data_IF_221951958779
#
_entry.id   IF_221951958779
#
_cell.length_a   1.000
_cell.length_b   1.000
_cell.length_c   1.000
_cell.angle_alpha   90.00
_cell.angle_beta   90.00
_cell.angle_gamma   90.00
#
_symmetry.space_group_name_H-M   'P 1'
#
loop_
_entity.id
_entity.type
_entity.pdbx_description
1 polymer ?
#
# COMPACT_ATOMS: atom_id res chain seq x y z
N UNK A 1 19.29 1.76 19.95
CA UNK A 1 17.82 1.53 19.42
C UNK A 1 17.88 -0.22 18.79
N UNK A 2 17.47 -1.11 19.16
CA UNK A 2 17.23 -2.18 18.75
C UNK A 2 16.05 -2.70 17.61
N UNK A 3 16.09 -3.88 16.59
CA UNK A 3 14.55 -3.70 16.00
C UNK A 3 14.16 -5.12 16.62
N UNK A 4 13.35 -5.38 17.16
CA UNK A 4 12.29 -6.50 17.29
C UNK A 4 11.26 -7.20 16.28
N UNK A 5 11.08 -8.49 15.90
CA UNK A 5 9.76 -9.05 15.39
C UNK A 5 8.88 -9.37 16.57
N UNK A 6 7.62 -9.41 16.84
CA UNK A 6 7.02 -9.99 17.53
C UNK A 6 5.54 -10.29 17.18
N UNK A 7 4.60 -10.98 18.26
CA UNK A 7 3.54 -11.56 17.97
C UNK A 7 2.92 -11.27 19.46
N UNK A 8 1.85 -10.88 19.17
CA UNK A 8 1.36 -10.19 20.66
C UNK A 8 0.01 -11.40 21.11
N UNK A 9 0.54 -12.17 22.15
CA UNK A 9 0.10 -13.63 22.59
C UNK A 9 -0.04 -14.58 21.38
N UNK A 10 -1.02 -15.60 22.08
CA UNK A 10 -0.68 -17.41 20.87
C UNK A 10 -2.13 -16.82 20.17
N UNK A 11 -1.55 -17.18 18.86
CA UNK A 11 -2.30 -16.81 17.65
C UNK A 11 -2.46 -15.27 17.23
N UNK A 12 -1.72 -14.52 17.44
CA UNK A 12 -1.88 -12.82 18.15
C UNK A 12 -2.89 -12.38 18.45
N UNK A 13 -3.74 -13.12 19.64
CA UNK A 13 -5.12 -12.39 20.03
C UNK A 13 -5.16 -11.18 20.39
N UNK A 14 -3.53 -10.71 20.68
CA UNK A 14 -3.97 -9.24 21.82
C UNK A 14 -3.82 -8.15 20.68
N UNK A 15 -3.20 -8.78 19.24
CA UNK A 15 -3.05 -7.76 18.67
C UNK A 15 -4.01 -6.66 17.98
N UNK A 16 -5.12 -6.97 18.34
CA UNK A 16 -6.29 -6.03 17.99
C UNK A 16 -6.35 -4.61 18.81
N UNK A 17 -6.01 -5.13 19.85
CA UNK A 17 -6.11 -4.06 21.13
C UNK A 17 -4.70 -3.56 21.10
N UNK A 18 -3.44 -3.87 21.20
CA UNK A 18 -2.22 -3.77 20.86
C UNK A 18 -2.30 -2.49 19.82
N UNK A 19 -2.71 -2.49 18.73
CA UNK A 19 -3.04 -1.54 17.57
C UNK A 19 -4.16 -0.63 17.85
N UNK A 20 -5.09 -0.82 18.34
CA UNK A 20 -6.37 0.03 18.93
C UNK A 20 -5.58 1.41 19.97
N UNK A 21 -4.67 0.54 20.90
CA UNK A 21 -3.93 1.22 22.07
C UNK A 21 -2.90 1.81 22.09
N UNK A 22 -2.24 1.48 20.69
CA UNK A 22 -0.86 1.91 20.29
C UNK A 22 0.15 1.77 21.71
N UNK A 23 0.31 -0.11 21.61
CA UNK A 23 1.07 -0.24 22.28
C UNK A 23 1.63 -1.64 21.92
N UNK A 24 3.11 -2.16 22.48
CA UNK A 24 3.51 -3.63 22.30
C UNK A 24 3.01 -4.21 23.52
N UNK A 25 2.74 -5.88 23.35
CA UNK A 25 2.51 -6.36 24.22
C UNK A 25 2.96 -7.97 24.87
N UNK A 26 3.11 -8.32 25.67
CA UNK A 26 3.35 -9.44 26.55
C UNK A 26 2.80 -9.92 28.16
N UNK A 27 2.81 -10.89 27.91
CA UNK A 27 1.92 -11.63 29.21
C UNK A 27 2.61 -12.81 30.50
N UNK A 28 2.54 -13.04 31.53
CA UNK A 28 3.19 -13.86 32.27
C UNK A 28 1.40 -14.39 33.17
N UNK A 29 2.11 -15.29 33.41
CA UNK A 29 0.80 -16.63 34.16
C UNK A 29 1.01 -15.60 35.24
N UNK A 30 -0.37 -15.76 36.17
CA UNK A 30 -0.27 -15.14 37.20
C UNK A 30 0.17 -15.61 38.20
N UNK A 31 -0.10 -17.02 38.51
CA UNK A 31 0.78 -17.77 39.22
C UNK A 31 2.78 -17.17 39.02
N UNK A 32 3.18 -16.47 38.65
CA UNK A 32 4.74 -16.39 38.44
C UNK A 32 4.66 -14.61 37.98
N UNK A 33 3.77 -13.65 38.11
CA UNK A 33 3.93 -12.37 37.92
C UNK A 33 4.82 -11.66 39.16
N UNK A 34 4.52 -12.17 40.23
CA UNK A 34 5.00 -11.75 41.77
C UNK A 34 6.73 -12.10 41.56
N UNK A 35 7.09 -13.34 41.47
CA UNK A 35 9.01 -13.73 41.12
C UNK A 35 9.27 -12.70 40.16
N UNK A 36 8.36 -12.28 38.96
CA UNK A 36 8.93 -11.38 38.06
C UNK A 36 9.25 -10.01 38.69
N UNK A 37 8.16 -9.56 39.03
CA UNK A 37 8.05 -8.34 39.85
C UNK A 37 9.26 -7.91 40.94
N UNK A 38 9.43 -9.35 41.60
CA UNK A 38 10.84 -9.19 42.96
C UNK A 38 12.12 -9.06 42.22
N UNK A 39 12.05 -9.42 40.92
CA UNK A 39 13.24 -9.81 40.26
C UNK A 39 13.59 -11.20 40.08
N UNK A 40 13.26 -12.01 41.21
CA UNK A 40 13.44 -13.50 41.65
C UNK A 40 13.45 -14.42 40.14
N UNK A 41 14.55 -14.46 39.57
CA UNK A 41 14.12 -15.03 38.31
C UNK A 41 14.41 -16.80 38.77
N UNK A 42 15.23 -16.80 39.78
CA UNK A 42 15.65 -18.31 40.17
C UNK A 42 14.41 -19.05 40.52
N UNK A 43 13.54 -18.39 41.15
CA UNK A 43 12.01 -19.13 41.61
C UNK A 43 11.02 -18.78 40.53
N UNK A 44 11.49 -17.41 39.51
CA UNK A 44 10.66 -17.96 38.30
C UNK A 44 10.65 -19.21 37.48
N UNK A 45 12.19 -19.40 37.30
CA UNK A 45 12.61 -20.17 36.26
C UNK A 45 11.89 -22.01 37.56
N UNK A 46 12.38 -21.94 38.68
CA UNK A 46 11.70 -23.31 39.07
C UNK A 46 10.12 -23.20 38.96
N UNK A 47 9.46 -22.33 39.20
CA UNK A 47 8.09 -22.53 39.27
C UNK A 47 7.65 -22.94 37.77
N UNK A 48 8.13 -22.32 36.26
CA UNK A 48 7.90 -22.41 35.31
C UNK A 48 7.91 -24.08 34.85
N UNK A 49 9.65 -24.52 35.35
CA UNK A 49 9.83 -25.93 34.93
C UNK A 49 9.39 -27.32 35.84
N UNK A 50 8.39 -26.51 36.84
CA UNK A 50 7.35 -27.57 37.54
C UNK A 50 5.87 -27.76 37.21
N UNK A 51 5.60 -26.53 37.03
CA UNK A 51 4.08 -25.81 36.72
C UNK A 51 3.34 -26.50 35.46
N UNK A 52 4.35 -25.71 34.00
CA UNK A 52 3.93 -25.02 33.08
C UNK A 52 4.14 -26.59 32.07
N UNK A 53 3.87 -26.43 30.72
CA UNK A 53 3.72 -26.96 29.97
C UNK A 53 4.13 -25.97 28.46
N UNK A 54 5.01 -26.10 28.17
CA UNK A 54 5.04 -25.54 26.28
C UNK A 54 3.99 -25.63 25.24
N UNK A 55 3.98 -24.93 24.05
CA UNK A 55 2.63 -25.43 23.20
C UNK A 55 2.66 -26.39 22.75
N UNK A 56 3.87 -27.38 22.92
CA UNK A 56 3.93 -28.71 22.55
C UNK A 56 3.55 -29.92 23.57
N UNK A 57 2.60 -29.27 24.56
CA UNK A 57 2.87 -30.19 25.96
C UNK A 57 4.09 -30.51 26.71
N UNK A 58 5.24 -29.71 26.65
CA UNK A 58 6.16 -30.57 27.08
C UNK A 58 6.80 -29.45 28.34
N UNK A 59 7.45 -30.21 28.79
CA UNK A 59 8.50 -29.54 30.60
C UNK A 59 9.09 -28.64 29.69
N UNK A 60 8.94 -27.40 30.13
CA UNK A 60 10.23 -26.37 29.81
C UNK A 60 11.34 -26.77 30.25
N UNK A 61 12.51 -26.26 29.66
CA UNK A 61 14.15 -26.50 30.70
C UNK A 61 14.36 -24.84 30.66
N UNK A 62 15.46 -25.31 31.51
CA UNK A 62 15.81 -23.93 32.34
C UNK A 62 15.88 -22.94 31.22
N UNK A 63 16.44 -22.98 30.10
CA UNK A 63 16.72 -22.19 28.98
C UNK A 63 15.37 -21.49 28.65
N UNK A 64 14.17 -22.19 28.43
CA UNK A 64 13.25 -21.99 27.92
C UNK A 64 12.30 -20.85 29.24
N UNK A 65 12.34 -21.19 30.26
CA UNK A 65 11.63 -20.66 31.16
C UNK A 65 12.69 -19.36 31.06
N UNK A 66 13.83 -19.20 31.41
CA UNK A 66 14.42 -17.99 31.66
C UNK A 66 14.42 -17.28 30.17
N UNK A 67 14.10 -17.81 29.01
CA UNK A 67 13.57 -16.58 27.66
C UNK A 67 12.44 -16.16 28.05
N UNK A 68 10.90 -16.98 28.86
CA UNK A 68 10.07 -16.32 29.40
C UNK A 68 10.07 -15.37 30.19
N UNK A 69 11.19 -15.27 31.30
CA UNK A 69 10.98 -13.86 32.22
C UNK A 69 11.56 -12.91 31.39
N UNK A 70 12.88 -13.30 30.51
CA UNK A 70 13.48 -12.01 30.12
C UNK A 70 12.66 -11.13 28.47
N UNK A 71 11.60 -11.90 28.45
CA UNK A 71 10.44 -11.68 27.31
C UNK A 71 9.86 -10.11 28.03
N UNK A 72 9.01 -10.36 29.53
CA UNK A 72 8.44 -9.53 30.02
C UNK A 72 9.34 -8.23 30.39
N UNK A 73 10.64 -8.84 30.52
CA UNK A 73 11.56 -7.84 30.77
C UNK A 73 12.17 -6.84 29.32
N UNK A 74 12.17 -7.53 28.30
CA UNK A 74 12.75 -6.73 27.15
C UNK A 74 11.05 -5.56 26.62
N UNK A 75 9.97 -6.12 26.92
CA UNK A 75 9.21 -5.12 26.56
C UNK A 75 9.17 -3.81 27.41
N UNK A 76 9.46 -4.16 28.85
CA UNK A 76 9.11 -3.45 29.94
C UNK A 76 10.18 -2.35 30.17
N UNK A 77 11.21 -2.93 29.67
CA UNK A 77 12.63 -2.35 29.00
C UNK A 77 12.42 -0.73 27.84
N UNK A 78 11.74 -1.59 26.84
CA UNK A 78 12.17 -1.03 25.40
C UNK A 78 11.42 0.43 25.43
N UNK A 79 12.60 1.08 24.73
CA UNK A 79 12.75 2.74 24.46
C UNK A 79 13.03 3.01 23.07
N UNK A 80 12.60 3.39 22.55
CA UNK A 80 12.75 4.40 21.45
C UNK A 80 13.85 3.13 20.27
N UNK A 81 12.78 1.42 20.65
CA UNK A 81 13.39 0.30 19.54
C UNK A 81 12.11 0.37 18.93
N UNK A 82 12.85 -0.36 17.33
CA UNK A 82 11.82 -0.59 16.40
C UNK A 82 10.93 -1.90 16.82
N UNK A 83 9.57 -1.72 16.36
CA UNK A 83 8.77 -3.04 16.47
C UNK A 83 8.25 -3.29 15.93
N UNK A 84 8.17 -4.58 14.82
CA UNK A 84 7.66 -5.35 13.58
C UNK A 84 6.73 -6.11 13.93
N UNK A 85 5.38 -6.56 13.67
CA UNK A 85 4.59 -7.41 13.38
C UNK A 85 3.61 -7.85 11.94
N UNK A 86 3.60 -8.86 11.71
CA UNK A 86 3.04 -9.66 10.41
C UNK A 86 1.68 -9.69 10.89
N UNK A 87 0.47 -9.28 10.35
CA UNK A 87 -0.76 -9.64 10.34
C UNK A 87 -0.89 -10.14 9.10
N UNK A 88 -1.17 -11.34 9.02
CA UNK A 88 -1.54 -11.84 7.16
C UNK A 88 -0.87 -11.56 6.08
N UNK A 89 -1.07 -11.05 5.64
CA UNK A 89 -0.23 -10.16 4.22
C UNK A 89 0.38 -8.80 4.42
N UNK A 90 0.08 -8.20 5.46
CA UNK A 90 0.72 -6.75 6.09
C UNK A 90 1.73 -6.84 7.10
N UNK A 91 2.94 -6.11 7.17
CA UNK A 91 3.59 -5.50 7.43
C UNK A 91 3.52 -4.38 8.59
N UNK A 92 3.04 -4.72 9.83
CA UNK A 92 3.45 -3.42 10.41
C UNK A 92 4.77 -2.64 11.62
N UNK A 93 4.64 -2.25 11.50
CA UNK A 93 5.38 -1.33 12.70
C UNK A 93 5.46 -0.40 13.11
N UNK A 94 6.15 -0.16 14.54
CA UNK A 94 6.27 1.18 15.21
C UNK A 94 7.13 0.89 16.65
N UNK A 95 7.62 1.96 17.41
CA UNK A 95 8.24 2.76 17.56
C UNK A 95 8.21 2.44 19.20
N UNK A 96 8.67 2.01 20.03
CA UNK A 96 8.80 2.08 21.45
C UNK A 96 8.60 3.20 22.53
N UNK A 97 7.31 4.02 23.21
CA UNK A 97 7.81 5.24 24.04
C UNK A 97 8.87 4.83 25.48
N UNK A 98 8.75 5.59 25.85
CA UNK A 98 9.60 5.71 27.83
C UNK A 98 8.86 6.06 28.29
N UNK A 99 7.69 6.26 28.27
CA UNK A 99 6.47 6.01 28.86
C UNK A 99 6.34 4.55 29.70
N UNK A 100 5.58 4.58 30.72
CA UNK A 100 5.98 3.31 31.88
C UNK A 100 4.61 2.36 31.10
N UNK A 101 4.94 1.00 31.46
CA UNK A 101 4.32 0.12 31.00
C UNK A 101 2.80 0.18 31.72
N UNK A 102 1.94 -0.21 31.14
CA UNK A 102 0.49 -0.58 32.07
C UNK A 102 0.32 -2.23 32.31
N UNK A 103 -0.16 -2.58 33.62
CA UNK A 103 -0.15 -3.98 33.90
C UNK A 103 -1.77 -4.37 34.27
N UNK A 104 -2.43 -5.57 33.42
CA UNK A 104 -3.78 -5.93 33.68
C UNK A 104 -4.14 -7.25 33.72
N UNK A 105 -4.56 -7.52 34.44
CA UNK A 105 -5.56 -9.02 34.79
C UNK A 105 -6.54 -8.83 33.63
N UNK A 106 -5.68 -10.43 32.91
CA UNK A 106 -6.67 -11.10 31.86
C UNK A 106 -6.56 -12.41 32.08
N UNK A 107 -8.18 -12.55 31.44
CA UNK A 107 -8.09 -14.23 31.03
C UNK A 107 -8.12 -14.48 29.39
N UNK A 108 -6.99 -14.77 28.81
CA UNK A 108 -7.06 -15.85 27.75
C UNK A 108 -8.44 -15.80 27.09
N UNK A 109 -8.81 -15.16 25.66
CA UNK A 109 -9.55 -15.78 25.23
C UNK A 109 -9.93 -16.96 24.15
N UNK A 110 -8.76 -17.61 24.08
CA UNK A 110 -8.22 -18.54 23.48
C UNK A 110 -7.90 -20.24 24.39
N UNK A 111 -8.37 -20.99 23.89
CA UNK A 111 -7.93 -22.29 24.46
C UNK A 111 -8.64 -22.81 25.60
N UNK A 112 -8.33 -23.03 26.73
CA UNK A 112 -8.56 -23.15 28.13
C UNK A 112 -8.66 -22.40 28.79
N UNK A 113 -8.05 -20.98 28.39
CA UNK A 113 -7.94 -19.25 29.11
C UNK A 113 -7.39 -19.17 30.23
N UNK A 114 -6.12 -19.24 30.37
CA UNK A 114 -5.07 -18.51 31.47
C UNK A 114 -5.70 -17.81 31.74
N UNK A 115 -5.49 -17.72 33.45
CA UNK A 115 -5.48 -16.33 33.90
C UNK A 115 -4.08 -15.87 33.31
N UNK A 116 -3.52 -14.69 32.92
CA UNK A 116 -2.05 -13.80 32.95
C UNK A 116 -2.77 -12.51 33.21
N UNK A 117 -1.15 -11.90 33.62
CA UNK A 117 -1.11 -10.40 33.39
C UNK A 117 -0.75 -9.83 32.32
N UNK A 118 -1.64 -9.23 31.70
CA UNK A 118 -0.44 -8.37 30.48
C UNK A 118 -0.08 -7.23 30.59
N UNK A 119 0.99 -7.10 30.01
CA UNK A 119 1.98 -5.94 29.83
C UNK A 119 1.61 -4.61 28.63
N UNK A 120 1.31 -4.05 28.80
CA UNK A 120 1.33 -3.17 28.05
C UNK A 120 2.22 -1.93 27.52
N UNK A 121 3.25 -1.63 27.06
CA UNK A 121 4.30 -0.62 26.85
C UNK A 121 4.09 0.08 26.05
N UNK A 122 3.64 1.19 25.86
CA UNK A 122 3.66 2.39 24.87
C UNK A 122 4.22 2.95 24.14
N UNK A 123 3.80 2.93 22.68
CA UNK A 123 4.31 3.34 21.57
C UNK A 123 3.58 3.89 20.59
N UNK A 124 4.33 4.62 19.36
CA UNK A 124 3.64 5.17 18.51
C UNK A 124 2.59 4.97 17.59
N UNK A 125 1.70 5.06 16.95
CA UNK A 125 0.76 4.77 16.19
C UNK A 125 1.66 3.26 14.95
N UNK A 126 0.94 2.09 15.09
CA UNK A 126 1.53 1.05 14.17
C UNK A 126 1.02 1.69 12.59
N UNK A 127 2.20 1.82 12.06
CA UNK A 127 1.95 1.86 10.82
C UNK A 127 2.11 0.77 9.81
N UNK A 128 1.40 0.57 8.73
CA UNK A 128 1.61 -0.55 7.23
C UNK A 128 2.29 -0.07 6.29
N UNK A 129 2.82 1.03 6.34
CA UNK A 129 3.55 1.87 5.41
C UNK A 129 4.68 2.30 5.46
N UNK A 130 5.79 2.60 5.03
CA UNK A 130 6.98 2.92 5.00
C UNK A 130 6.89 4.17 4.94
N UNK A 131 7.93 5.11 5.44
CA UNK A 131 8.18 6.48 5.68
C UNK A 131 7.93 7.35 4.10
N UNK A 132 8.38 6.82 3.41
CA UNK A 132 7.65 7.04 1.77
C UNK A 132 6.66 6.58 1.66
N UNK A 133 5.62 6.27 2.21
CA UNK A 133 4.47 6.02 2.35
C UNK A 133 4.11 4.81 1.23
N UNK A 134 4.62 3.98 1.16
CA UNK A 134 4.45 2.87 0.16
C UNK A 134 4.07 1.44 1.14
N UNK A 135 2.82 0.73 0.61
CA UNK A 135 2.30 -0.22 1.80
C UNK A 135 3.50 -1.49 2.20
N UNK A 136 3.66 -2.08 3.39
CA UNK A 136 4.31 -3.10 3.29
C UNK A 136 3.76 -4.28 3.39
N UNK A 137 3.76 -4.91 2.30
CA UNK A 137 2.76 -6.02 2.34
C UNK A 137 4.10 -7.34 2.30
N UNK A 138 3.75 -8.45 2.60
CA UNK A 138 4.37 -9.23 3.03
C UNK A 138 4.64 -10.31 1.72
N UNK A 139 3.82 -10.52 1.01
CA UNK A 139 3.95 -11.31 -0.34
C UNK A 139 4.91 -10.56 -1.35
N UNK A 140 5.23 -9.17 -1.13
CA UNK A 140 6.27 -8.50 -1.79
C UNK A 140 7.57 -8.57 -1.29
N UNK A 141 7.70 -8.67 -0.43
CA UNK A 141 9.04 -8.53 0.39
C UNK A 141 9.84 -10.17 -0.33
N UNK A 142 11.18 -9.98 -0.55
CA UNK A 142 12.27 -10.43 -0.60
C UNK A 142 12.23 -12.05 -0.19
N UNK A 143 12.19 -13.22 -0.85
CA UNK A 143 12.14 -14.44 -0.27
C UNK A 143 13.10 -14.78 1.40
N UNK A 144 14.11 -14.46 1.06
CA UNK A 144 15.51 -13.62 2.13
C UNK A 144 14.69 -13.01 3.54
N UNK A 145 13.95 -12.26 3.42
CA UNK A 145 13.65 -11.44 4.09
C UNK A 145 12.93 -12.08 4.75
N UNK A 146 11.73 -12.60 4.13
CA UNK A 146 10.50 -13.52 4.76
C UNK A 146 10.82 -14.28 5.71
N UNK A 147 12.28 -14.65 6.18
CA UNK A 147 13.16 -15.77 6.90
C UNK A 147 12.97 -15.18 8.11
N UNK A 148 13.41 -13.58 8.42
CA UNK A 148 13.62 -13.09 9.36
C UNK A 148 12.73 -11.77 9.72
N UNK A 149 11.98 -11.15 8.85
CA UNK A 149 10.61 -10.86 9.11
C UNK A 149 9.93 -11.48 9.96
N UNK A 150 9.70 -12.10 10.65
CA UNK A 150 8.60 -12.68 11.09
C UNK A 150 9.16 -13.99 12.06
N UNK A 151 8.21 -14.25 13.50
CA UNK A 151 8.98 -15.02 14.15
C UNK A 151 7.13 -16.17 14.50
N UNK A 152 7.60 -17.17 14.81
CA UNK A 152 6.86 -18.01 15.42
C UNK A 152 6.52 -17.93 16.78
N UNK A 153 7.71 -17.35 17.94
CA UNK A 153 7.28 -16.72 19.24
C UNK A 153 7.09 -15.54 19.33
N UNK A 154 7.11 -15.29 20.55
CA UNK A 154 6.49 -14.29 20.53
C UNK A 154 6.84 -13.15 20.62
N UNK A 155 8.59 -12.42 20.72
CA UNK A 155 9.00 -11.87 20.20
C UNK A 155 10.76 -12.44 20.08
N UNK A 156 11.75 -11.53 18.82
CA UNK A 156 12.73 -11.63 18.59
C UNK A 156 13.93 -10.55 18.28
N UNK A 157 14.97 -10.01 19.08
CA UNK A 157 15.51 -9.40 18.52
C UNK A 157 16.24 -9.54 17.02
N UNK A 158 15.99 -8.80 15.98
CA UNK A 158 16.98 -9.12 15.01
C UNK A 158 18.51 -8.73 15.04
N UNK A 159 19.45 -9.82 14.70
CA UNK A 159 20.98 -9.49 14.14
C UNK A 159 20.70 -7.84 13.31
N UNK A 160 21.98 -7.43 13.76
CA UNK A 160 22.49 -6.16 13.19
C UNK A 160 21.88 -6.01 12.01
N UNK A 161 22.33 -6.91 10.70
CA UNK A 161 22.66 -6.81 9.37
C UNK A 161 20.89 -7.31 8.74
N UNK A 162 20.45 -8.25 9.68
CA UNK A 162 19.16 -7.95 9.19
C UNK A 162 18.45 -6.54 9.66
N UNK A 163 18.66 -6.06 10.90
CA UNK A 163 17.79 -4.80 11.56
C UNK A 163 18.02 -3.63 10.64
N UNK A 164 19.43 -3.38 10.19
CA UNK A 164 19.76 -2.77 8.61
C UNK A 164 18.89 -2.71 7.69
N UNK A 165 18.65 -3.79 7.38
CA UNK A 165 17.54 -4.42 6.36
C UNK A 165 16.24 -4.02 6.39
N UNK A 166 15.59 -3.78 8.05
CA UNK A 166 14.32 -3.76 8.33
C UNK A 166 14.04 -2.30 8.26
N UNK A 167 14.99 -1.49 8.77
CA UNK A 167 15.29 -0.30 8.96
C UNK A 167 14.87 0.22 7.58
N UNK A 168 16.37 -0.06 6.74
CA UNK A 168 15.97 0.59 5.54
C UNK A 168 14.83 0.40 4.57
N UNK A 169 13.53 -0.94 4.66
CA UNK A 169 12.63 -1.53 4.11
C UNK A 169 11.75 -0.12 4.95
N UNK A 170 11.48 0.12 6.24
CA UNK A 170 10.45 0.92 7.25
C UNK A 170 11.09 2.39 6.24
N UNK A 171 11.94 2.54 5.99
CA UNK A 171 12.55 4.18 5.33
C UNK A 171 11.96 3.97 4.24
N UNK A 172 12.29 3.04 3.87
CA UNK A 172 12.02 3.76 1.99
C UNK A 172 13.25 3.51 1.03
N UNK A 173 14.17 2.99 2.00
CA UNK A 173 15.53 3.31 1.39
C UNK A 173 15.93 2.18 0.36
N UNK A 174 16.94 2.66 -0.30
CA UNK A 174 17.32 1.25 -1.68
C UNK A 174 17.86 0.16 -1.13
N UNK A 175 17.03 -1.15 -0.98
CA UNK A 175 17.25 -2.19 -0.81
C UNK A 175 18.41 -3.54 -1.75
N UNK A 176 18.52 -2.59 -3.00
CA UNK A 176 19.55 -3.38 -3.63
C UNK A 176 20.89 -3.71 -3.31
N UNK A 177 21.53 -3.10 -2.02
CA UNK A 177 22.66 -3.25 -1.95
C UNK A 177 22.77 -4.87 -0.89
N UNK A 178 21.30 -5.14 -0.37
CA UNK A 178 21.13 -6.60 -0.25
C UNK A 178 20.56 -7.39 -1.14
N UNK A 179 19.21 -7.19 -2.33
CA UNK A 179 19.43 -7.86 -2.73
C UNK A 179 19.85 -8.36 -4.17
N UNK A 180 21.16 -7.87 -4.38
CA UNK A 180 22.62 -8.02 -5.12
C UNK A 180 23.74 -8.69 -4.54
N UNK A 181 23.44 -9.27 -3.34
CA UNK A 181 24.18 -10.19 -2.72
C UNK A 181 24.01 -11.44 -2.90
N UNK A 182 24.45 -12.70 -3.20
CA UNK A 182 25.18 -13.87 -3.80
C UNK A 182 24.27 -15.12 -2.87
N UNK A 183 23.85 -15.05 -1.68
CA UNK A 183 23.04 -15.82 -0.86
C UNK A 183 21.70 -15.40 -0.94
N UNK A 184 21.52 -13.87 -1.28
CA UNK A 184 19.97 -13.41 -1.40
C UNK A 184 19.47 -13.69 -2.61
N UNK A 185 20.66 -13.57 -3.92
CA UNK A 185 20.00 -14.09 -5.37
C UNK A 185 19.95 -15.79 -5.22
N UNK A 186 21.27 -16.61 -4.89
CA UNK A 186 20.57 -17.82 -4.89
C UNK A 186 19.28 -18.23 -3.67
N UNK A 187 18.72 -18.02 -2.89
CA UNK A 187 17.44 -18.00 -1.72
C UNK A 187 16.33 -17.64 -2.79
N UNK A 188 16.67 -16.55 -3.97
CA UNK A 188 15.39 -16.25 -4.43
C UNK A 188 15.14 -17.43 -6.13
N UNK A 189 16.12 -17.73 -6.55
CA UNK A 189 16.66 -19.13 -7.53
C UNK A 189 15.84 -19.97 -6.71
N UNK A 190 16.44 -20.53 -5.88
CA UNK A 190 15.88 -22.42 -5.04
C UNK A 190 14.46 -21.64 -5.04
N UNK A 191 13.97 -20.66 -4.55
CA UNK A 191 12.23 -20.67 -3.90
C UNK A 191 11.42 -20.49 -5.27
N UNK A 192 11.96 -20.45 -6.48
CA UNK A 192 11.71 -20.29 -7.82
C UNK A 192 10.22 -19.25 -8.22
N UNK A 193 10.89 -18.23 -7.04
CA UNK A 193 10.09 -16.88 -6.78
C UNK A 193 11.05 -15.48 -7.51
N UNK A 194 10.57 -14.88 -8.19
CA UNK A 194 11.83 -13.47 -8.65
C UNK A 194 12.37 -13.20 -7.92
N UNK A 195 12.94 -12.76 -7.60
CA UNK A 195 13.76 -11.50 -7.06
C UNK A 195 12.56 -10.69 -6.73
N UNK A 196 11.98 -10.53 -5.59
CA UNK A 196 10.85 -9.82 -5.33
C UNK A 196 11.37 -7.93 -5.22
N UNK A 197 11.59 -7.54 -6.77
CA UNK A 197 11.69 -6.13 -6.65
C UNK A 197 10.11 -5.92 -6.63
N UNK A 198 9.87 -5.33 -5.11
CA UNK A 198 9.29 -4.54 -4.62
C UNK A 198 8.76 -3.43 -5.49
N UNK A 199 8.45 -3.48 -6.62
CA UNK A 199 7.99 -2.08 -7.43
C UNK A 199 6.84 -1.79 -6.84
N UNK A 200 7.11 -0.81 -5.12
CA UNK A 200 5.99 0.06 -5.15
C UNK A 200 5.28 0.68 -6.40
N UNK A 201 3.89 1.32 -5.93
CA UNK A 201 2.85 1.46 -7.28
C UNK A 201 3.77 1.97 -8.40
N UNK A 202 4.63 3.24 -8.03
CA UNK A 202 5.24 4.34 -8.22
C UNK A 202 6.39 3.34 -9.76
N UNK A 203 6.67 2.51 -9.00
CA UNK A 203 8.30 2.13 -9.58
C UNK A 203 7.48 0.76 -10.54
N UNK A 204 6.01 0.41 -10.21
CA UNK A 204 5.46 -0.27 -11.26
C UNK A 204 4.94 -0.05 -12.91
N UNK A 205 4.23 1.58 -12.13
CA UNK A 205 4.14 2.37 -12.78
C UNK A 205 5.35 3.15 -14.32
N UNK A 206 6.35 2.90 -13.70
CA UNK A 206 7.50 3.45 -14.60
C UNK A 206 7.91 2.23 -15.63
N UNK A 207 8.00 1.20 -14.60
CA UNK A 207 8.33 -0.09 -14.89
C UNK A 207 7.50 -0.38 -16.64
N UNK A 208 6.07 -0.14 -16.23
CA UNK A 208 5.50 -0.26 -17.19
C UNK A 208 5.04 0.97 -18.52
N UNK A 209 5.39 1.93 -17.75
CA UNK A 209 5.97 3.13 -19.25
C UNK A 209 6.68 2.39 -19.61
N UNK A 210 7.99 1.97 -18.79
CA UNK A 210 9.67 1.99 -19.49
C UNK A 210 9.39 0.66 -20.85
N UNK A 211 8.55 -0.55 -20.40
CA UNK A 211 8.26 -1.37 -21.44
C UNK A 211 7.24 -1.07 -22.55
N UNK A 212 6.45 -0.18 -22.10
CA UNK A 212 5.53 0.56 -23.46
C UNK A 212 6.33 0.97 -24.79
N UNK A 213 7.08 2.11 -24.14
CA UNK A 213 8.15 2.73 -24.86
C UNK A 213 8.71 1.61 -25.39
N UNK A 214 9.15 1.05 -24.90
CA UNK A 214 10.11 0.13 -25.95
C UNK A 214 9.61 -0.71 -26.78
N UNK A 215 8.41 -1.70 -26.00
CA UNK A 215 7.51 -2.31 -27.33
C UNK A 215 7.17 -0.98 -28.42
N UNK A 216 7.20 0.11 -28.55
CA UNK A 216 6.48 1.21 -29.26
C UNK A 216 7.69 1.22 -29.73
N UNK A 217 8.70 0.99 -29.56
CA UNK A 217 9.92 2.04 -30.56
C UNK A 217 10.04 0.47 -31.14
N UNK A 218 10.52 -0.77 -30.86
CA UNK A 218 10.76 -1.79 -31.76
C UNK A 218 9.61 -2.43 -32.84
N UNK A 219 8.70 -1.70 -33.07
CA UNK A 219 7.47 -2.10 -33.72
C UNK A 219 7.22 -0.75 -34.71
N UNK A 220 7.67 1.04 -34.47
CA UNK A 220 7.21 1.86 -34.66
C UNK A 220 8.16 2.44 -35.88
N UNK A 221 8.92 1.68 -37.18
CA UNK A 221 10.41 1.30 -37.84
C UNK A 221 9.76 2.41 -39.01
N UNK A 222 8.60 3.62 -38.44
CA UNK A 222 8.36 4.50 -40.27
C UNK A 222 7.11 3.16 -41.09
N UNK A 223 6.87 2.33 -40.54
CA UNK A 223 6.00 1.47 -41.54
C UNK A 223 4.65 2.38 -42.11
N UNK A 224 4.39 1.98 -43.32
CA UNK A 224 3.11 2.70 -43.87
C UNK A 224 2.22 1.60 -43.28
N UNK A 225 1.00 2.09 -42.40
CA UNK A 225 -0.52 0.85 -41.76
C UNK A 225 -1.54 1.74 -42.73
N UNK A 226 -2.27 0.73 -43.45
CA UNK A 226 -3.89 0.47 -43.98
C UNK A 226 -4.87 0.45 -42.81
N UNK A 227 -5.28 2.25 -42.73
CA UNK A 227 -6.02 2.37 -41.56
C UNK A 227 -7.47 2.22 -42.45
N UNK A 228 -8.31 1.56 -41.80
CA UNK A 228 -10.07 1.75 -41.70
C UNK A 228 -10.49 3.65 -41.54
N UNK A 229 -11.04 3.61 -42.46
CA UNK A 229 -12.06 4.92 -42.21
C UNK A 229 -13.26 4.30 -41.80
N UNK A 230 -13.95 4.86 -40.55
CA UNK A 230 -15.20 4.86 -40.24
C UNK A 230 -16.07 5.50 -40.97
N UNK A 231 -17.10 4.99 -41.72
CA UNK A 231 -18.30 5.65 -42.63
C UNK A 231 -19.01 6.74 -41.87
N UNK A 232 -18.44 7.83 -42.64
CA UNK A 232 -19.14 8.71 -41.73
C UNK A 232 -20.41 9.72 -42.58
N UNK A 233 -21.84 9.56 -42.11
CA UNK A 233 -22.97 10.04 -43.07
C UNK A 233 -23.18 11.35 -42.10
N UNK A 234 -23.45 12.08 -43.34
CA UNK A 234 -24.54 13.45 -42.83
C UNK A 234 -26.04 12.90 -43.08
N UNK A 235 -26.70 12.86 -41.82
CA UNK A 235 -27.90 12.87 -41.82
C UNK A 235 -29.05 13.42 -41.70
N UNK A 236 -28.02 15.01 -41.61
CA UNK A 236 -28.92 15.95 -41.58
C UNK A 236 -29.19 16.58 -42.96
N UNK A 237 -30.65 16.63 -43.66
CA UNK A 237 -29.96 17.11 -44.78
C UNK A 237 -29.78 19.01 -45.06
N UNK A 238 -28.94 18.91 -46.36
CA UNK A 238 -28.05 19.86 -46.79
C UNK A 238 -28.94 21.57 -45.93
N UNK A 239 -29.73 21.70 -46.75
CA UNK A 239 -30.65 23.14 -46.56
C UNK A 239 -31.25 23.07 -44.73
N UNK A 240 -30.75 22.07 -43.89
CA UNK A 240 -31.52 22.10 -42.96
C UNK A 240 -30.21 22.49 -41.54
N UNK A 241 -29.00 22.09 -41.96
CA UNK A 241 -27.59 21.69 -41.40
C UNK A 241 -27.02 23.35 -40.94
N UNK A 242 -27.13 24.46 -41.74
CA UNK A 242 -26.53 25.49 -40.92
C UNK A 242 -27.56 26.17 -40.11
N UNK A 243 -28.93 25.76 -40.37
CA UNK A 243 -30.25 26.67 -39.50
C UNK A 243 -29.85 25.80 -37.82
N UNK A 244 -29.78 24.21 -38.21
CA UNK A 244 -29.56 23.65 -37.23
C UNK A 244 -28.24 23.96 -36.24
N UNK A 245 -26.69 24.46 -37.24
CA UNK A 245 -25.78 24.86 -36.11
C UNK A 245 -26.13 26.14 -35.69
N UNK A 246 -26.10 26.78 -36.25
CA UNK A 246 -26.82 28.42 -35.78
C UNK A 246 -27.79 28.19 -34.16
N UNK A 247 -28.81 27.39 -34.21
CA UNK A 247 -29.54 27.33 -33.05
C UNK A 247 -28.75 26.87 -32.20
N UNK A 248 -28.23 25.70 -32.34
CA UNK A 248 -27.43 25.06 -31.31
C UNK A 248 -26.26 26.09 -30.67
N UNK A 249 -25.44 26.84 -31.89
CA UNK A 249 -24.96 28.00 -31.26
C UNK A 249 -25.09 29.02 -30.56
N UNK A 250 -26.33 29.25 -30.60
CA UNK A 250 -27.45 30.08 -29.62
C UNK A 250 -27.59 29.36 -28.36
N UNK A 251 -28.24 28.21 -28.29
CA UNK A 251 -28.69 27.61 -27.35
C UNK A 251 -27.19 26.94 -26.41
N UNK A 252 -26.28 27.27 -26.61
CA UNK A 252 -25.05 27.02 -25.97
C UNK A 252 -24.28 28.43 -25.58
N UNK A 253 -25.10 29.60 -26.15
CA UNK A 253 -24.90 30.79 -25.48
C UNK A 253 -23.19 31.41 -26.08
N UNK A 254 -22.86 30.76 -27.30
CA UNK A 254 -21.68 30.88 -27.82
C UNK A 254 -20.53 30.29 -26.91
N UNK A 255 -21.07 29.72 -25.84
CA UNK A 255 -19.75 28.77 -25.19
C UNK A 255 -19.36 26.91 -25.52
N UNK A 256 -18.41 26.56 -25.41
CA UNK A 256 -18.23 25.42 -25.56
C UNK A 256 -18.96 24.48 -24.61
N UNK A 257 -19.30 23.26 -25.64
CA UNK A 257 -20.71 22.93 -24.87
C UNK A 257 -19.82 21.78 -23.65
N UNK A 258 -18.31 21.36 -23.77
CA UNK A 258 -17.74 20.47 -22.85
C UNK A 258 -16.83 21.29 -21.91
N UNK A 259 -16.22 22.72 -22.16
CA UNK A 259 -15.56 23.78 -21.89
C UNK A 259 -16.42 24.31 -20.67
N UNK A 260 -17.15 25.07 -21.47
CA UNK A 260 -18.06 26.64 -21.20
C UNK A 260 -17.16 27.61 -21.25
N UNK A 261 -15.63 27.58 -22.04
CA UNK A 261 -15.42 28.33 -22.84
C UNK A 261 -15.81 29.24 -23.78
N UNK A 262 -15.72 30.44 -23.85
CA UNK A 262 -15.63 31.30 -24.81
C UNK A 262 -15.47 30.93 -26.32
N UNK A 263 -16.48 30.72 -27.63
CA UNK A 263 -15.88 30.06 -28.39
C UNK A 263 -15.32 31.18 -29.31
N UNK A 264 -14.40 31.48 -29.98
CA UNK A 264 -14.13 31.99 -30.88
C UNK A 264 -14.65 31.79 -32.37
N UNK A 265 -14.82 33.20 -33.13
CA UNK A 265 -15.43 32.87 -34.72
C UNK A 265 -14.23 32.99 -35.89
N UNK A 266 -14.22 32.32 -37.11
CA UNK A 266 -13.69 32.16 -38.00
C UNK A 266 -13.62 34.40 -38.33
N UNK A 267 -12.19 34.45 -38.99
CA UNK A 267 -12.00 36.10 -39.42
C UNK A 267 -11.97 37.14 -38.05
N UNK A 268 -12.70 36.50 -36.73
CA UNK A 268 -12.35 37.55 -35.43
C UNK A 268 -12.02 36.60 -34.45
N UNK A 269 -11.19 35.20 -34.35
CA UNK A 269 -10.22 34.92 -33.33
C UNK A 269 -8.60 35.61 -33.10
N UNK A 270 -8.41 35.54 -31.76
CA UNK A 270 -7.57 35.76 -31.18
C UNK A 270 -6.19 34.30 -31.02
N UNK A 271 -6.99 33.46 -30.97
CA UNK A 271 -6.79 31.91 -30.64
C UNK A 271 -7.59 30.92 -31.57
N UNK A 272 -6.58 30.24 -32.06
CA UNK A 272 -6.76 29.40 -33.29
C UNK A 272 -7.76 28.12 -32.70
N UNK A 273 -7.16 27.56 -31.58
CA UNK A 273 -7.12 27.01 -30.48
C UNK A 273 -8.71 26.96 -30.38
N UNK A 274 -9.60 28.38 -29.67
CA UNK A 274 -10.60 28.69 -29.01
C UNK A 274 -11.82 28.59 -30.57
N UNK A 275 -11.16 28.26 -31.83
CA UNK A 275 -12.46 28.77 -32.78
C UNK A 275 -13.48 27.28 -32.91
N UNK A 276 -14.84 27.90 -32.99
CA UNK A 276 -15.70 26.90 -33.09
C UNK A 276 -15.33 25.69 -33.79
N UNK A 277 -15.47 24.23 -32.93
CA UNK A 277 -15.52 23.11 -34.02
C UNK A 277 -16.76 22.42 -33.91
N UNK A 278 -17.13 21.63 -34.78
CA UNK A 278 -18.43 20.52 -34.61
C UNK A 278 -17.59 19.12 -34.20
N UNK A 279 -18.29 18.79 -32.65
CA UNK A 279 -18.24 17.27 -32.07
C UNK A 279 -19.05 16.63 -32.65
N UNK A 280 -18.82 15.06 -32.65
CA UNK A 280 -20.48 14.57 -32.86
C UNK A 280 -20.14 13.58 -30.99
N UNK A 281 -21.41 14.12 -30.31
CA UNK A 281 -21.44 13.50 -28.78
C UNK A 281 -20.86 11.88 -28.52
N UNK A 282 -21.52 11.15 -29.53
CA UNK A 282 -21.01 10.10 -29.96
C UNK A 282 -20.16 9.79 -30.87
N UNK A 283 -18.90 9.62 -30.61
CA UNK A 283 -18.05 9.08 -31.96
C UNK A 283 -18.15 8.33 -32.83
N UNK A 284 -18.80 7.28 -32.72
CA UNK A 284 -19.23 5.91 -33.06
C UNK A 284 -20.33 6.46 -34.01
N UNK A 285 -21.28 7.00 -34.04
CA UNK A 285 -22.11 8.04 -34.68
C UNK A 285 -22.15 8.26 -35.57
N UNK A 286 -23.07 9.43 -36.43
CA UNK A 286 -23.17 9.52 -37.39
C UNK A 286 -23.50 11.38 -37.07
N UNK A 287 -23.46 12.23 -38.54
CA UNK A 287 -23.78 13.61 -37.98
C UNK A 287 -25.01 13.35 -38.35
N UNK A 288 -25.74 13.40 -37.30
CA UNK A 288 -27.42 13.11 -37.49
C UNK A 288 -27.97 14.89 -35.90
N UNK A 289 -28.93 14.94 -35.92
CA UNK A 289 -29.28 15.69 -35.02
C UNK A 289 -29.28 15.18 -33.81
N UNK A 290 -29.47 15.75 -32.44
CA UNK A 290 -28.91 15.68 -31.17
C UNK A 290 -28.29 15.33 -31.04
N UNK A 291 -27.19 14.38 -32.23
CA UNK A 291 -25.47 14.21 -31.71
C UNK A 291 -24.42 14.79 -31.70
N UNK A 292 -24.65 16.11 -32.26
CA UNK A 292 -23.93 17.58 -32.28
C UNK A 292 -23.95 18.33 -31.27
N UNK A 293 -22.56 18.44 -30.91
CA UNK A 293 -22.39 19.58 -29.96
C UNK A 293 -21.30 20.52 -30.16
N UNK A 294 -20.88 21.68 -30.09
CA UNK A 294 -20.29 22.99 -30.65
C UNK A 294 -19.01 23.03 -29.29
N UNK A 295 -17.66 22.80 -29.83
CA UNK A 295 -17.25 23.27 -28.88
C UNK A 295 -15.49 24.04 -29.37
N UNK A 296 -14.62 23.80 -28.66
CA UNK A 296 -13.51 24.56 -29.14
C UNK A 296 -12.73 23.55 -29.79
N UNK A 297 -11.55 24.10 -30.66
CA UNK A 297 -11.26 23.08 -31.64
C UNK A 297 -10.13 22.29 -31.13
N UNK A 298 -9.19 22.54 -30.15
CA UNK A 298 -8.17 22.06 -29.06
C UNK A 298 -9.18 20.84 -28.64
N UNK A 299 -10.51 20.64 -28.16
CA UNK A 299 -11.47 20.19 -27.28
C UNK A 299 -11.86 18.91 -27.77
N UNK A 300 -12.43 19.25 -29.27
CA UNK A 300 -13.00 18.30 -30.39
C UNK A 300 -11.78 17.50 -30.71
N UNK A 301 -10.26 18.03 -30.79
CA UNK A 301 -8.94 17.10 -30.61
C UNK A 301 -8.70 15.99 -29.47
N UNK A 302 -8.70 17.03 -28.60
CA UNK A 302 -7.97 16.44 -27.77
C UNK A 302 -9.76 14.72 -26.80
N UNK A 303 -10.59 15.43 -27.47
CA UNK A 303 -11.76 13.94 -27.13
C UNK A 303 -11.52 13.22 -28.32
N UNK A 304 -10.69 13.95 -29.42
CA UNK A 304 -10.91 13.08 -30.97
C UNK A 304 -12.01 11.51 -30.96
N UNK A 305 -11.82 10.35 -30.59
CA UNK A 305 -12.87 9.61 -30.64
C UNK A 305 -12.58 8.53 -29.44
N UNK A 306 -12.75 9.42 -28.07
CA UNK A 306 -13.15 8.78 -26.33
C UNK A 306 -14.70 9.35 -26.54
N UNK A 307 -15.30 8.87 -25.59
CA UNK A 307 -16.10 9.08 -24.31
C UNK A 307 -16.70 10.22 -24.38
N UNK A 308 -17.85 10.97 -24.85
CA UNK A 308 -17.76 12.16 -24.44
C UNK A 308 -18.74 12.58 -22.32
N UNK A 309 -18.74 11.47 -22.21
CA UNK A 309 -19.14 11.51 -20.69
C UNK A 309 -17.87 11.36 -19.64
N UNK A 310 -16.98 10.77 -19.98
CA UNK A 310 -15.45 10.32 -19.49
C UNK A 310 -14.60 11.43 -19.90
N UNK A 311 -14.72 12.30 -21.13
CA UNK A 311 -13.83 13.24 -21.52
C UNK A 311 -14.49 14.33 -20.79
N UNK A 312 -16.16 14.41 -20.16
CA UNK A 312 -16.10 15.91 -19.10
C UNK A 312 -15.55 15.64 -17.71
N UNK A 313 -15.84 14.14 -17.13
CA UNK A 313 -15.01 13.77 -16.28
C UNK A 313 -13.98 13.98 -15.57
N UNK A 314 -13.09 13.67 -17.20
CA UNK A 314 -11.81 14.10 -16.63
C UNK A 314 -11.38 15.55 -17.05
N UNK A 315 -11.84 16.94 -17.94
CA UNK A 315 -11.78 17.99 -17.84
C UNK A 315 -12.34 19.21 -16.33
N UNK A 316 -13.17 18.27 -15.94
CA UNK A 316 -13.66 18.78 -14.29
C UNK A 316 -12.72 18.70 -13.53
N UNK A 317 -11.63 17.77 -13.58
CA UNK A 317 -10.24 17.81 -12.86
C UNK A 317 -9.68 18.80 -12.90
N UNK A 318 -9.46 19.34 -13.91
CA UNK A 318 -8.40 20.41 -14.21
C UNK A 318 -9.28 21.86 -13.92
N UNK A 319 -10.35 22.06 -13.25
CA UNK A 319 -11.12 23.07 -12.29
C UNK A 319 -10.69 23.65 -11.09
N UNK A 320 -10.66 21.92 -10.72
CA UNK A 320 -10.39 22.32 -9.19
C UNK A 320 -8.62 23.20 -8.84
#
# INVERSE_FOLDING_TARGET
MKVYIANFGRENYAWPDCLARNTIATMNDISVQGFWEAGDRESYIQNRMKHDKTAAGITPTRPVASRWFNLMTTIVESSGDVWIHREKNQLWWTISRQDAPSFEPLKETFGVGRNVIICHKPCDPWAHVNRAGNKLDWTGLHSRAKEFMFTEGTLQQLRPANAEYALALINGDDLSPWHSLQEWKANAERKKKNPAITFNARQNSIAYMAMMAKGIVATSNGQEVLKTVKNKELRIPDRELEPYLSALLDAQEGLCAITGLQLQHHGYEDDKELLCSLDRIDSDGHYEFDNLQIVCRFVNRWKSNGKDTEFRRLVALLRE
#
